data_IF_896078770066
#
_entry.id   IF_896078770066
#
_cell.length_a   1.000
_cell.length_b   1.000
_cell.length_c   1.000
_cell.angle_alpha   90.00
_cell.angle_beta   90.00
_cell.angle_gamma   90.00
#
_symmetry.space_group_name_H-M   'P 1'
#
loop_
_entity.id
_entity.type
_entity.pdbx_description
1 polymer ?
#
# COMPACT_ATOMS: atom_id res chain seq x y z
N UNK A 1 -4.06 12.97 -16.31
CA UNK A 1 -3.97 12.51 -15.01
C UNK A 1 -2.51 12.09 -14.67
N UNK A 2 -2.06 12.19 -13.81
CA UNK A 2 -1.04 10.75 -13.68
C UNK A 2 -1.15 9.82 -12.87
N UNK A 3 -0.62 9.07 -12.93
CA UNK A 3 -1.08 7.92 -12.03
C UNK A 3 -0.61 8.06 -11.11
N UNK A 4 -1.54 8.68 -9.38
CA UNK A 4 -0.67 8.29 -8.24
C UNK A 4 -0.05 7.41 -7.28
N UNK A 5 0.94 7.95 -6.65
CA UNK A 5 1.47 6.77 -6.03
C UNK A 5 0.39 5.59 -5.03
N UNK A 6 1.07 4.22 -4.95
CA UNK A 6 0.27 3.41 -3.85
C UNK A 6 -0.03 3.69 -2.76
N UNK A 7 0.95 4.30 -1.90
CA UNK A 7 0.44 5.00 -0.71
C UNK A 7 -0.53 5.89 -0.57
N UNK A 8 -0.64 7.11 -1.79
CA UNK A 8 -1.60 7.94 -2.03
C UNK A 8 -3.10 7.44 -2.55
N UNK A 9 -3.01 6.45 -3.01
CA UNK A 9 -3.94 5.46 -3.26
C UNK A 9 -4.53 5.12 -1.70
N UNK A 10 -4.24 4.53 -1.19
CA UNK A 10 -4.50 4.00 0.40
C UNK A 10 -4.63 5.12 1.04
N UNK A 11 -4.38 6.30 1.28
CA UNK A 11 -4.73 7.31 1.87
C UNK A 11 -5.92 7.77 1.33
N UNK A 12 -6.05 7.82 -0.01
CA UNK A 12 -7.06 8.78 -0.64
C UNK A 12 -8.58 7.61 0.09
N UNK A 13 -8.05 6.04 -0.17
CA UNK A 13 -9.06 5.16 0.22
C UNK A 13 -9.67 5.24 1.56
N UNK A 14 -8.36 5.31 2.66
CA UNK A 14 -9.18 5.67 4.11
C UNK A 14 -9.87 6.07 4.29
N UNK A 15 -9.44 8.10 3.92
CA UNK A 15 -10.01 8.81 4.33
C UNK A 15 -11.52 8.28 2.99
N UNK A 16 -11.61 8.26 2.02
CA UNK A 16 -12.89 7.85 1.67
C UNK A 16 -14.02 6.49 2.63
N UNK A 17 -13.50 6.34 3.30
CA UNK A 17 -13.85 5.15 4.31
C UNK A 17 -14.12 5.85 5.33
N UNK A 18 -14.14 7.43 5.48
CA UNK A 18 -14.28 7.73 6.77
C UNK A 18 -13.57 6.92 8.08
N UNK A 19 -12.01 6.72 7.47
CA UNK A 19 -11.17 5.81 8.98
C UNK A 19 -11.02 6.65 10.09
N UNK A 20 -11.72 6.10 11.23
CA UNK A 20 -11.07 6.74 12.34
C UNK A 20 -10.12 5.54 13.45
N UNK A 21 -9.03 6.10 13.21
CA UNK A 21 -8.41 5.59 14.69
C UNK A 21 -9.63 4.86 16.11
N UNK A 22 -8.84 4.35 16.70
CA UNK A 22 -9.58 3.45 18.13
C UNK A 22 -9.73 4.29 18.98
N UNK A 23 -8.22 5.20 19.16
CA UNK A 23 -8.49 6.38 20.23
C UNK A 23 -8.17 7.78 19.05
N UNK A 24 -8.82 8.84 19.60
CA UNK A 24 -8.74 9.70 19.15
C UNK A 24 -7.60 10.69 19.44
N UNK A 25 -6.45 10.95 18.42
CA UNK A 25 -5.24 11.54 18.51
C UNK A 25 -4.12 10.67 18.17
N UNK A 26 -4.15 9.64 18.01
CA UNK A 26 -3.17 8.58 17.96
C UNK A 26 -2.77 8.49 16.06
N UNK A 27 -2.40 8.43 16.14
CA UNK A 27 -1.49 8.45 14.63
C UNK A 27 -1.78 7.00 14.02
N UNK A 28 -1.84 6.88 13.00
CA UNK A 28 -2.39 5.76 12.17
C UNK A 28 -1.35 5.09 11.96
N UNK A 29 -0.52 3.73 12.38
CA UNK A 29 0.71 3.53 11.78
C UNK A 29 0.91 2.67 11.25
N UNK A 30 1.15 2.58 10.51
CA UNK A 30 1.09 1.59 8.88
C UNK A 30 2.27 0.60 8.90
N UNK A 31 2.24 0.02 8.83
CA UNK A 31 3.49 -1.81 7.80
C UNK A 31 3.35 -1.89 7.08
N UNK A 32 3.19 -0.90 5.59
CA UNK A 32 2.61 -1.55 4.41
C UNK A 32 3.92 -1.45 3.02
N UNK A 33 5.48 -1.30 4.11
CA UNK A 33 6.19 -1.03 2.42
C UNK A 33 6.53 -2.29 1.88
N UNK A 34 6.39 -3.06 3.13
CA UNK A 34 6.76 -5.03 2.15
C UNK A 34 5.19 -5.40 1.42
N UNK A 35 4.12 -4.63 1.68
CA UNK A 35 2.93 -4.69 0.01
C UNK A 35 2.59 -3.86 -0.66
N UNK A 36 2.87 -2.63 -0.58
CA UNK A 36 3.03 -1.45 -1.28
C UNK A 36 4.10 -1.61 -2.03
N UNK A 37 5.23 -1.87 -1.62
CA UNK A 37 7.00 -1.59 -2.08
C UNK A 37 6.87 -0.02 -1.74
N UNK A 38 6.60 0.68 -1.30
CA UNK A 38 6.84 1.78 -0.77
C UNK A 38 6.33 2.69 0.75
N UNK A 39 7.48 2.94 1.82
CA UNK A 39 6.71 3.66 2.98
C UNK A 39 7.88 4.96 3.15
N UNK A 40 6.91 5.69 4.12
CA UNK A 40 7.50 7.17 4.25
C UNK A 40 9.20 6.89 4.80
N UNK A 41 9.48 5.57 5.90
CA UNK A 41 10.81 5.06 7.08
C UNK A 41 11.35 3.99 6.63
N UNK A 42 10.63 3.19 5.46
CA UNK A 42 11.72 1.76 4.88
C UNK A 42 12.19 2.05 3.13
N UNK A 43 12.99 3.19 3.45
CA UNK A 43 14.08 3.51 2.41
C UNK A 43 15.01 2.60 2.66
N UNK A 44 15.57 1.34 1.56
CA UNK A 44 16.13 0.53 1.94
C UNK A 44 18.00 1.18 1.06
N UNK A 45 17.90 2.23 -0.06
CA UNK A 45 19.02 2.71 -0.65
C UNK A 45 18.66 4.61 -0.69
N UNK A 46 19.85 4.84 -0.80
CA UNK A 46 19.97 6.45 -0.87
C UNK A 46 19.02 7.50 -1.78
N UNK A 47 18.58 6.61 -2.69
CA UNK A 47 17.36 6.98 -3.83
C UNK A 47 16.55 6.71 -4.20
N UNK A 48 15.57 6.92 -2.96
CA UNK A 48 13.87 6.48 -3.23
C UNK A 48 13.56 6.86 -3.98
N UNK A 49 13.98 7.32 -4.95
CA UNK A 49 13.93 8.36 -6.20
C UNK A 49 12.96 7.56 -7.47
N UNK A 50 12.07 7.52 -7.72
CA UNK A 50 11.34 6.81 -9.10
C UNK A 50 12.24 7.15 -10.09
N UNK A 51 12.95 6.22 -11.50
CA UNK A 51 13.24 6.54 -12.08
C UNK A 51 12.61 8.04 -13.29
N UNK A 52 13.05 8.96 -13.72
CA UNK A 52 12.63 10.14 -14.19
C UNK A 52 11.87 10.04 -15.14
N UNK A 53 12.53 9.00 -16.33
CA UNK A 53 12.10 8.20 -17.54
C UNK A 53 11.79 7.38 -17.56
N UNK A 54 11.33 6.99 -16.70
CA UNK A 54 10.54 5.02 -16.13
C UNK A 54 9.05 5.34 -17.28
N UNK A 55 9.32 4.81 -18.61
CA UNK A 55 7.62 4.49 -19.34
C UNK A 55 7.13 2.93 -19.15
N UNK A 56 5.88 2.49 -18.31
CA UNK A 56 6.09 1.57 -18.66
C UNK A 56 5.50 0.81 -20.29
N UNK A 57 5.79 -0.14 -20.36
CA UNK A 57 5.01 -0.62 -22.24
C UNK A 57 3.62 -0.49 -22.00
N UNK A 58 3.57 0.30 -23.24
CA UNK A 58 2.16 0.39 -23.22
C UNK A 58 1.51 1.91 -23.73
N UNK A 59 0.13 2.35 -23.51
CA UNK A 59 -0.48 3.72 -24.43
C UNK A 59 0.71 4.85 -23.35
N UNK A 60 1.35 5.21 -22.61
CA UNK A 60 1.60 5.78 -22.12
C UNK A 60 3.24 5.77 -22.41
N UNK A 61 3.94 4.65 -23.16
CA UNK A 61 4.78 4.92 -23.93
C UNK A 61 4.65 5.69 -25.59
N UNK A 62 3.16 5.14 -25.76
CA UNK A 62 3.13 5.14 -27.40
C UNK A 62 3.20 7.05 -27.38
N UNK A 63 2.45 7.50 -26.23
CA UNK A 63 2.11 8.72 -25.85
C UNK A 63 3.10 9.29 -25.70
N UNK A 64 4.99 9.17 -25.63
CA UNK A 64 5.90 9.74 -25.32
C UNK A 64 5.43 10.42 -23.49
N UNK A 65 4.58 9.73 -22.71
CA UNK A 65 4.82 10.25 -21.41
C UNK A 65 5.47 9.18 -20.71
N UNK A 66 6.22 10.00 -19.85
CA UNK A 66 7.05 9.36 -18.66
C UNK A 66 5.93 9.21 -17.25
N UNK A 67 5.92 7.99 -16.89
CA UNK A 67 5.47 7.57 -15.70
C UNK A 67 6.08 6.86 -14.69
N UNK A 68 6.35 7.92 -13.64
CA UNK A 68 8.05 6.96 -12.75
C UNK A 68 7.12 6.59 -11.81
N UNK A 69 6.04 6.87 -11.29
CA UNK A 69 4.76 6.19 -10.69
C UNK A 69 4.37 5.00 -10.37
N UNK A 70 4.58 3.94 -11.50
CA UNK A 70 3.77 3.00 -12.14
C UNK A 70 4.90 2.24 -11.82
N UNK A 71 6.09 2.18 -11.62
CA UNK A 71 7.49 1.30 -11.02
C UNK A 71 6.96 0.36 -10.80
N UNK A 72 6.23 1.28 -8.77
CA UNK A 72 5.94 0.19 -8.07
C UNK A 72 4.73 -0.47 -8.42
N UNK A 73 4.58 -0.56 -9.83
CA UNK A 73 3.13 -1.07 -9.93
C UNK A 73 3.45 -2.73 -10.55
N UNK A 74 3.82 -3.36 -9.95
CA UNK A 74 4.07 -4.86 -10.54
C UNK A 74 3.14 -5.47 -10.15
N UNK A 75 2.86 -6.79 -11.04
CA UNK A 75 1.58 -7.64 -10.62
C UNK A 75 2.22 -8.28 -9.11
N UNK A 76 3.06 -8.40 -8.17
CA UNK A 76 3.04 -9.14 -7.10
C UNK A 76 2.38 -7.64 -5.83
N UNK A 77 3.04 -6.72 -6.13
CA UNK A 77 2.78 -5.72 -5.19
C UNK A 77 1.44 -5.05 -5.67
N UNK A 78 0.71 -5.36 -6.67
CA UNK A 78 -0.82 -4.87 -6.95
C UNK A 78 -1.62 -6.22 -6.12
N UNK A 79 -1.40 -7.58 -6.34
CA UNK A 79 -1.86 -8.43 -5.22
C UNK A 79 -1.63 -8.06 -3.93
N UNK A 80 -0.62 -7.86 -3.33
CA UNK A 80 -0.66 -7.72 -2.33
C UNK A 80 -1.44 -6.35 -1.47
N UNK A 81 -1.24 -5.54 -1.95
CA UNK A 81 -1.91 -4.31 -1.99
C UNK A 81 -3.85 -4.37 -2.05
N UNK A 82 -4.09 -5.00 -3.12
CA UNK A 82 -5.57 -5.38 -3.10
C UNK A 82 -5.90 -6.81 -1.40
N UNK A 83 -5.04 -7.90 -1.57
CA UNK A 83 -5.39 -8.40 -0.45
C UNK A 83 -5.27 -7.46 1.11
N UNK A 84 -4.22 -6.18 1.39
CA UNK A 84 -4.06 -5.65 2.18
C UNK A 84 -5.12 -5.15 2.64
N UNK A 85 -5.96 -3.94 1.50
CA UNK A 85 -7.10 -3.29 1.17
C UNK A 85 -8.32 -4.26 1.90
N UNK A 86 -8.73 -5.45 1.03
CA UNK A 86 -10.05 -6.66 1.62
C UNK A 86 -9.34 -6.86 3.11
N UNK A 87 -8.52 -7.19 4.07
CA UNK A 87 -8.22 -7.14 4.99
C UNK A 87 -8.27 -5.97 6.08
N UNK A 88 -8.48 -5.41 5.86
CA UNK A 88 -8.32 -3.62 6.42
C UNK A 88 -10.03 -3.13 6.16
N UNK A 89 -10.68 -4.09 5.04
CA UNK A 89 -12.22 -3.95 5.08
C UNK A 89 -12.98 -4.78 6.10
N UNK A 90 -12.53 -5.82 5.80
CA UNK A 90 -13.00 -7.33 6.99
C UNK A 90 -12.55 -7.34 8.28
N UNK A 91 -11.32 -6.76 8.68
CA UNK A 91 -10.74 -6.33 9.79
C UNK A 91 -10.60 -5.77 10.83
N UNK A 92 -10.44 -4.53 9.89
CA UNK A 92 -9.87 -3.21 10.44
C UNK A 92 -8.02 -2.80 9.97
N UNK A 93 -7.64 -2.34 10.99
CA UNK A 93 -6.20 -2.56 10.81
C UNK A 93 -5.87 -3.00 11.44
N UNK A 94 -5.42 -4.50 11.14
CA UNK A 94 -4.83 -5.25 11.98
C UNK A 94 -3.32 -5.93 10.76
N UNK A 95 -2.34 -6.32 12.08
CA UNK A 95 -0.79 -7.17 11.26
C UNK A 95 -1.35 -8.46 10.87
N UNK A 96 -2.51 -8.90 10.78
CA UNK A 96 -2.93 -10.24 10.10
C UNK A 96 -3.20 -10.29 9.04
N UNK A 97 -3.35 -11.48 8.63
CA UNK A 97 -4.01 -11.79 6.81
C UNK A 97 -3.16 -10.43 5.81
N UNK A 98 -2.11 -10.13 5.77
CA UNK A 98 -1.64 -9.42 4.77
C UNK A 98 -1.96 -7.71 4.97
N UNK A 99 -3.03 -7.51 6.17
CA UNK A 99 -3.14 -6.22 6.83
C UNK A 99 -1.88 -5.23 7.04
N UNK A 100 -2.36 -3.93 7.06
CA UNK A 100 -1.59 -2.79 6.98
C UNK A 100 -0.95 -2.67 8.38
N UNK A 101 -1.35 -2.72 9.58
CA UNK A 101 -1.00 -2.63 11.01
C UNK A 101 0.49 -3.63 11.35
N UNK A 102 1.04 -2.73 12.18
CA UNK A 102 1.85 -3.18 12.95
C UNK A 102 2.06 -4.60 13.93
N UNK A 103 2.81 -4.80 13.35
CA UNK A 103 3.39 -6.48 13.43
C UNK A 103 3.70 -6.24 15.34
N UNK A 104 2.88 -7.36 16.05
CA UNK A 104 3.41 -7.16 17.40
C UNK A 104 2.34 -6.62 18.63
N UNK A 105 1.37 -5.72 17.89
CA UNK A 105 0.23 -5.00 18.28
C UNK A 105 -0.95 -5.55 18.81
N UNK A 106 -1.33 -7.12 17.84
CA UNK A 106 -2.45 -7.42 17.75
C UNK A 106 -1.99 -9.16 17.91
N UNK A 107 -1.94 -9.66 18.99
CA UNK A 107 -2.06 -11.30 18.14
C UNK A 107 -2.92 -11.96 16.99
N UNK A 108 -1.92 -12.31 16.23
CA UNK A 108 -2.78 -13.06 15.04
C UNK A 108 -3.86 -14.50 15.40
N UNK A 109 -4.41 -14.51 16.35
CA UNK A 109 -5.22 -16.00 16.24
C UNK A 109 -5.67 -16.33 15.07
N UNK A 110 -4.41 -17.28 14.94
CA UNK A 110 -4.41 -18.13 13.48
C UNK A 110 -6.27 -19.33 14.10
N UNK A 111 -7.21 -18.69 13.11
CA UNK A 111 -8.72 -19.30 12.84
C UNK A 111 -8.13 -19.34 11.16
N UNK A 112 -7.33 -20.12 10.66
CA UNK A 112 -7.63 -20.19 9.44
C UNK A 112 -8.88 -22.00 9.62
N UNK A 113 -9.85 -21.36 9.36
CA UNK A 113 -10.82 -22.62 9.15
C UNK A 113 -11.03 -22.42 7.72
N UNK A 114 -10.41 -23.57 7.26
CA UNK A 114 -10.56 -24.06 6.04
C UNK A 114 -12.09 -24.30 5.69
N UNK A 115 -12.83 -23.81 5.26
CA UNK A 115 -13.97 -24.40 4.62
C UNK A 115 -14.48 -24.28 3.54
#
# INVERSE_FOLDING_TARGET
GSMREPLLKLMGFMRSMEYTPDRRGELVKLDAGKSLGQMTHEIPTVFSFFLRDYAPPGPVADASLVSPESQPLAMPTVIATSNGILSLIKYGLTSCEHGFGLKGLVECSRRLSEG
#
